data_IF_967656365415
#
_entry.id   IF_967656365415
#
_cell.length_a   1.000
_cell.length_b   1.000
_cell.length_c   1.000
_cell.angle_alpha   90.00
_cell.angle_beta   90.00
_cell.angle_gamma   90.00
#
_symmetry.space_group_name_H-M   'P 1'
#
loop_
_entity.id
_entity.type
_entity.pdbx_description
1 polymer ?
#
# COMPACT_ATOMS: atom_id res chain seq x y z
N UNK A 1 -0.94 3.09 -21.50
CA UNK A 1 -0.62 1.34 -21.96
C UNK A 1 -0.51 1.63 -23.23
N UNK A 2 -0.70 2.45 -24.31
CA UNK A 2 -0.96 2.62 -25.92
C UNK A 2 1.10 2.90 -26.55
N UNK A 3 1.18 4.47 -25.59
CA UNK A 3 2.45 4.81 -25.53
C UNK A 3 3.37 3.85 -25.11
N UNK A 4 2.85 3.15 -24.18
CA UNK A 4 4.54 2.27 -23.53
C UNK A 4 4.57 1.07 -24.68
N UNK A 5 3.82 0.27 -24.82
CA UNK A 5 3.82 -0.85 -25.90
C UNK A 5 4.32 -0.26 -27.30
N UNK A 6 3.81 0.96 -27.87
CA UNK A 6 4.74 1.58 -29.22
C UNK A 6 6.30 1.54 -28.61
N UNK A 7 6.03 2.37 -27.52
CA UNK A 7 7.82 2.44 -27.45
C UNK A 7 8.93 1.06 -27.41
N UNK A 8 8.23 0.35 -26.40
CA UNK A 8 8.37 -1.19 -26.24
C UNK A 8 8.88 -1.91 -27.86
N UNK A 9 7.90 -1.32 -28.46
CA UNK A 9 7.61 -1.78 -30.19
C UNK A 9 9.38 -2.10 -30.95
N UNK A 10 9.78 -0.07 -30.55
CA UNK A 10 10.11 0.16 -31.59
C UNK A 10 11.93 0.08 -31.08
N UNK A 11 11.87 0.07 -29.61
CA UNK A 11 12.91 -0.76 -29.12
C UNK A 11 13.39 -1.70 -29.50
N UNK A 12 12.28 -3.18 -29.45
CA UNK A 12 12.56 -4.01 -29.79
C UNK A 12 13.24 -4.17 -31.36
N UNK A 13 12.60 -3.27 -32.58
CA UNK A 13 13.29 -3.07 -33.88
C UNK A 13 14.31 -2.51 -33.34
N UNK A 14 14.86 -1.85 -33.10
CA UNK A 14 16.52 -1.75 -33.05
C UNK A 14 17.37 -2.17 -32.35
N UNK A 15 17.22 -3.09 -31.53
CA UNK A 15 17.63 -3.89 -30.79
C UNK A 15 17.88 -5.35 -32.46
N UNK A 16 16.71 -5.73 -33.17
CA UNK A 16 16.60 -6.83 -34.18
C UNK A 16 18.01 -6.04 -34.85
N UNK A 17 17.92 -4.80 -35.27
CA UNK A 17 19.40 -4.19 -36.15
C UNK A 17 20.38 -4.38 -36.15
N UNK A 18 20.33 -3.81 -34.72
CA UNK A 18 22.06 -3.82 -33.82
C UNK A 18 22.20 -5.31 -33.83
N UNK A 19 21.32 -6.02 -32.94
CA UNK A 19 21.75 -7.81 -33.36
C UNK A 19 22.66 -8.30 -34.41
N UNK A 20 21.63 -8.08 -35.64
CA UNK A 20 21.99 -8.37 -36.81
C UNK A 20 23.35 -7.76 -37.50
N UNK A 21 24.22 -6.22 -37.40
CA UNK A 21 24.98 -5.71 -37.57
C UNK A 21 25.80 -6.42 -36.72
N UNK A 22 25.71 -6.67 -35.54
CA UNK A 22 27.26 -7.13 -34.45
C UNK A 22 26.93 -9.14 -34.90
N UNK A 23 26.22 -9.81 -35.63
CA UNK A 23 26.06 -11.28 -35.96
C UNK A 23 26.11 -11.70 -34.15
N UNK A 24 25.11 -10.73 -33.48
CA UNK A 24 24.66 -11.63 -31.88
C UNK A 24 23.66 -12.29 -31.91
N UNK A 25 24.08 -13.59 -31.08
CA UNK A 25 23.09 -14.98 -31.40
C UNK A 25 21.91 -14.36 -30.55
N UNK A 26 20.79 -14.51 -31.63
CA UNK A 26 19.12 -14.33 -31.93
C UNK A 26 18.35 -14.44 -30.38
N UNK A 27 18.73 -15.69 -29.81
CA UNK A 27 18.46 -16.02 -27.83
C UNK A 27 18.90 -14.97 -27.43
N UNK A 28 19.97 -14.12 -27.34
CA UNK A 28 20.38 -13.51 -26.37
C UNK A 28 19.91 -12.01 -26.62
N UNK A 29 19.23 -11.32 -27.71
CA UNK A 29 19.11 -10.43 -28.22
C UNK A 29 17.08 -10.54 -27.69
N UNK A 30 16.95 -11.60 -27.93
CA UNK A 30 15.39 -11.83 -27.98
C UNK A 30 15.24 -11.84 -25.82
N UNK A 31 16.32 -12.14 -24.93
CA UNK A 31 16.34 -12.35 -24.10
C UNK A 31 16.51 -10.75 -23.46
N UNK A 32 17.12 -10.12 -23.81
CA UNK A 32 17.78 -9.09 -23.78
C UNK A 32 16.23 -7.76 -23.69
N UNK A 33 15.79 -7.92 -24.84
CA UNK A 33 14.47 -7.15 -25.42
C UNK A 33 13.64 -7.18 -24.59
N UNK A 34 12.99 -9.47 -24.09
CA UNK A 34 12.41 -9.14 -23.08
C UNK A 34 12.27 -8.86 -21.73
N UNK A 35 13.47 -8.79 -21.63
CA UNK A 35 13.64 -7.77 -19.76
C UNK A 35 13.46 -5.94 -19.75
N UNK A 36 14.09 -5.40 -20.66
CA UNK A 36 13.77 -4.38 -21.49
C UNK A 36 11.93 -3.89 -21.50
N UNK A 37 11.52 -4.47 -21.76
CA UNK A 37 10.09 -4.69 -22.18
C UNK A 37 9.18 -4.53 -20.67
N UNK A 38 9.77 -5.80 -20.24
CA UNK A 38 9.17 -5.75 -18.84
C UNK A 38 9.39 -4.95 -17.68
N UNK A 39 10.82 -4.34 -18.12
CA UNK A 39 11.17 -2.61 -17.00
C UNK A 39 10.46 -1.82 -17.37
N UNK A 40 10.56 -1.46 -18.49
CA UNK A 40 9.51 -0.20 -19.33
C UNK A 40 7.78 -0.60 -18.87
N UNK A 41 7.50 -1.34 -18.43
CA UNK A 41 6.02 -1.65 -18.16
C UNK A 41 5.95 -1.84 -16.40
N UNK A 42 6.68 -2.87 -15.81
CA UNK A 42 6.46 -2.91 -14.68
C UNK A 42 6.76 -1.85 -13.78
N UNK A 43 8.37 -1.32 -14.03
CA UNK A 43 9.11 -0.81 -13.02
C UNK A 43 8.66 0.60 -13.27
N UNK A 44 7.90 1.64 -13.77
CA UNK A 44 7.16 2.88 -13.65
C UNK A 44 6.00 2.38 -12.45
N UNK A 45 4.83 1.30 -12.63
CA UNK A 45 4.32 1.11 -11.55
C UNK A 45 4.62 1.03 -10.05
N UNK A 46 5.80 0.25 -10.51
CA UNK A 46 6.69 0.07 -8.78
C UNK A 46 6.88 0.85 -8.27
N UNK A 47 7.51 1.68 -8.92
CA UNK A 47 8.43 2.93 -8.62
C UNK A 47 7.20 4.26 -7.95
N UNK A 48 5.94 4.09 -8.56
CA UNK A 48 4.76 4.77 -8.26
C UNK A 48 4.19 4.05 -6.34
N UNK A 49 4.04 2.85 -6.34
CA UNK A 49 3.46 2.29 -5.49
C UNK A 49 4.59 2.61 -3.90
N UNK A 50 5.93 2.45 -4.47
CA UNK A 50 6.79 2.03 -3.14
C UNK A 50 7.86 3.04 -2.88
N UNK A 51 8.15 3.87 -4.18
CA UNK A 51 8.97 4.88 -4.12
C UNK A 51 8.85 6.25 -4.37
N UNK A 52 7.92 6.68 -4.70
CA UNK A 52 7.23 8.31 -5.29
C UNK A 52 7.12 8.46 -3.67
N UNK A 53 7.59 9.94 -3.83
CA UNK A 53 6.74 10.98 -3.08
C UNK A 53 5.42 12.04 -3.08
N UNK A 54 5.46 11.89 -5.29
CA UNK A 54 4.37 12.62 -5.31
C UNK A 54 3.02 11.75 -5.41
N UNK A 55 2.43 12.44 -4.44
CA UNK A 55 1.42 11.68 -4.30
C UNK A 55 0.30 11.81 -5.35
N UNK A 56 0.13 13.05 -5.94
CA UNK A 56 -1.08 13.10 -7.29
C UNK A 56 -0.42 12.04 -8.29
N UNK A 57 0.65 11.64 -8.45
CA UNK A 57 0.53 10.27 -9.40
C UNK A 57 0.79 9.34 -8.55
N UNK A 58 0.73 8.56 -7.30
CA UNK A 58 -0.18 7.78 -6.82
C UNK A 58 -1.74 7.56 -7.07
N UNK A 59 -2.07 8.79 -6.47
CA UNK A 59 -3.74 8.73 -6.39
C UNK A 59 -4.30 8.48 -8.09
N UNK A 60 -3.94 9.38 -8.79
CA UNK A 60 -4.12 8.95 -10.33
C UNK A 60 -3.85 7.39 -11.00
N UNK A 61 -2.92 6.58 -10.55
CA UNK A 61 -2.27 5.53 -10.55
C UNK A 61 -3.48 4.23 -10.39
N UNK A 62 -4.01 4.50 -8.58
CA UNK A 62 -4.77 3.75 -8.12
C UNK A 62 -6.20 4.07 -8.71
N UNK A 63 -6.55 5.04 -9.08
CA UNK A 63 -7.91 5.42 -9.67
C UNK A 63 -8.05 4.92 -11.17
N UNK A 64 -6.92 5.06 -11.94
CA UNK A 64 -7.23 3.99 -13.22
C UNK A 64 -6.78 2.93 -13.25
N UNK A 65 -6.22 2.11 -12.18
CA UNK A 65 -5.98 0.67 -11.39
C UNK A 65 -7.23 -0.07 -12.55
N UNK A 66 -7.11 -1.11 -13.23
CA UNK A 66 -7.76 -2.48 -13.35
C UNK A 66 -7.51 -3.00 -12.44
N UNK A 67 -6.46 -3.45 -11.68
CA UNK A 67 -6.23 -4.05 -10.44
C UNK A 67 -7.54 -4.01 -9.37
N UNK A 68 -8.10 -4.86 -9.04
CA UNK A 68 -8.75 -4.44 -8.07
C UNK A 68 -8.46 -4.42 -6.03
N UNK A 69 -7.16 -4.24 -6.56
CA UNK A 69 -6.61 -4.71 -5.14
C UNK A 69 -5.94 -2.72 -5.62
N UNK A 70 -5.32 -1.75 -6.21
CA UNK A 70 -5.19 -0.81 -6.44
C UNK A 70 -6.67 0.13 -6.36
N UNK A 71 -7.36 -0.76 -6.73
CA UNK A 71 -8.96 0.43 -6.99
C UNK A 71 -9.55 0.18 -5.33
N UNK A 72 -9.24 -0.87 -4.44
CA UNK A 72 -9.58 -0.88 -3.13
C UNK A 72 -9.41 0.60 -2.41
N UNK A 73 -7.22 0.37 -2.68
CA UNK A 73 -6.90 1.30 -1.88
C UNK A 73 -7.36 3.07 -2.19
N UNK A 74 -7.31 3.24 -3.91
CA UNK A 74 -8.19 4.53 -4.03
C UNK A 74 -9.89 4.53 -3.40
N UNK A 75 -10.24 3.60 -3.50
CA UNK A 75 -11.78 3.48 -2.92
C UNK A 75 -12.24 3.75 -1.65
N UNK A 76 -11.42 3.27 -0.82
CA UNK A 76 -11.22 2.83 0.91
C UNK A 76 -10.58 4.21 1.31
N UNK A 77 -9.57 5.21 0.57
CA UNK A 77 -9.44 6.21 1.12
C UNK A 77 -10.10 7.50 1.08
N UNK A 78 -10.54 7.47 -0.12
CA UNK A 78 -11.89 8.23 -0.45
C UNK A 78 -13.71 8.34 0.12
N UNK A 79 -13.30 7.23 1.18
CA UNK A 79 -14.86 6.67 2.05
C UNK A 79 -15.63 6.45 0.65
N UNK A 80 -15.05 5.96 -0.42
CA UNK A 80 -16.11 5.53 -1.56
C UNK A 80 -16.77 4.06 -0.95
N UNK A 81 -17.55 3.60 0.30
CA UNK A 81 -17.72 2.11 0.55
C UNK A 81 -18.13 1.24 -0.23
N UNK A 82 -19.11 1.63 -1.04
CA UNK A 82 -20.01 0.75 -1.99
C UNK A 82 -18.47 -0.14 -2.64
N UNK A 83 -17.90 0.99 -3.36
CA UNK A 83 -16.90 0.80 -4.24
C UNK A 83 -15.33 0.03 -3.66
N UNK A 84 -15.61 0.46 -2.36
CA UNK A 84 -14.31 -0.30 -1.54
C UNK A 84 -14.97 -1.88 -1.27
N UNK A 85 -16.16 -2.08 -1.16
CA UNK A 85 -16.41 -3.46 -1.03
C UNK A 85 -17.08 -4.28 -1.77
N UNK A 86 -16.88 -3.52 -3.00
CA UNK A 86 -17.14 -4.27 -4.75
C UNK A 86 -15.52 -4.87 -5.20
N UNK A 87 -14.69 -4.08 -4.33
CA UNK A 87 -13.52 -4.23 -4.80
C UNK A 87 -12.91 -5.26 -3.96
N UNK A 88 -13.57 -5.41 -2.94
CA UNK A 88 -12.94 -6.52 -1.91
C UNK A 88 -13.74 -7.90 -2.71
N UNK A 89 -14.93 -8.01 -2.85
CA UNK A 89 -15.34 -8.64 -3.50
C UNK A 89 -14.74 -9.73 -4.73
N UNK A 90 -14.23 -8.45 -5.90
CA UNK A 90 -13.55 -8.99 -7.07
C UNK A 90 -12.09 -9.70 -6.51
N UNK A 91 -11.65 -8.66 -5.26
CA UNK A 91 -10.32 -9.50 -5.20
C UNK A 91 -10.62 -10.99 -4.27
N UNK A 92 -11.57 -11.57 -3.63
CA UNK A 92 -12.37 -12.96 -3.22
C UNK A 92 -12.37 -13.60 -4.45
N UNK A 93 -13.33 -13.23 -5.29
CA UNK A 93 -13.09 -13.80 -6.73
C UNK A 93 -11.77 -14.10 -7.45
N UNK A 94 -10.62 -13.22 -7.49
CA UNK A 94 -9.73 -13.72 -8.54
C UNK A 94 -8.56 -14.42 -7.49
N UNK A 95 -8.51 -14.07 -5.84
CA UNK A 95 -7.71 -14.68 -5.57
C UNK A 95 -7.94 -16.01 -4.49
N UNK A 96 -9.23 -16.54 -4.59
CA UNK A 96 -9.89 -17.22 -4.13
C UNK A 96 -9.68 -18.45 -3.10
N UNK A 97 -8.75 -17.38 -1.93
CA UNK A 97 -7.88 -17.89 -1.00
C UNK A 97 -8.20 -16.81 0.42
N UNK A 98 -9.08 -17.64 1.11
CA UNK A 98 -9.25 -16.37 2.12
C UNK A 98 -8.13 -15.81 2.89
N UNK A 99 -6.93 -16.44 3.30
CA UNK A 99 -6.06 -16.04 3.66
C UNK A 99 -5.19 -14.35 2.91
N UNK A 100 -5.70 -14.72 1.52
CA UNK A 100 -5.17 -13.33 0.85
C UNK A 100 -6.29 -12.04 1.04
N UNK A 101 -7.52 -12.26 1.53
CA UNK A 101 -8.47 -11.59 1.74
C UNK A 101 -8.62 -10.79 2.72
N UNK A 102 -8.07 -11.37 4.22
CA UNK A 102 -8.00 -11.34 5.49
C UNK A 102 -7.39 -10.06 5.26
N UNK A 103 -6.55 -9.20 5.38
CA UNK A 103 -5.58 -7.90 4.93
C UNK A 103 -6.54 -7.30 4.01
N UNK A 104 -7.40 -7.14 3.30
CA UNK A 104 -8.17 -6.23 2.75
C UNK A 104 -9.13 -6.08 3.94
N UNK A 105 -9.50 -6.83 4.17
CA UNK A 105 -10.92 -7.45 5.38
C UNK A 105 -10.65 -6.35 6.32
N UNK A 106 -9.46 -6.56 7.42
CA UNK A 106 -9.19 -6.21 7.92
C UNK A 106 -8.87 -4.60 8.22
N UNK A 107 -8.01 -4.21 6.49
CA UNK A 107 -7.89 -2.68 6.22
C UNK A 107 -9.39 -1.72 6.03
N UNK A 108 -10.34 -2.51 5.89
CA UNK A 108 -11.76 -1.99 5.31
C UNK A 108 -12.53 -2.67 7.21
N UNK A 109 -12.54 -3.40 7.54
CA UNK A 109 -12.96 -3.38 9.46
C UNK A 109 -12.11 -2.04 10.00
N UNK A 110 -10.89 -1.78 9.76
CA UNK A 110 -10.23 -0.73 10.52
C UNK A 110 -10.89 0.64 10.22
N UNK A 111 -10.88 1.03 9.01
CA UNK A 111 -11.71 2.63 8.52
C UNK A 111 -13.05 2.00 9.14
N UNK A 112 -13.68 1.10 8.88
CA UNK A 112 -14.86 1.45 10.01
C UNK A 112 -15.51 1.36 11.24
N UNK A 113 -13.83 1.17 11.96
CA UNK A 113 -13.68 1.15 13.27
C UNK A 113 -14.87 -0.49 13.77
N UNK A 114 -14.37 -1.09 13.04
CA UNK A 114 -15.24 -2.88 13.20
C UNK A 114 -13.64 -3.83 14.12
N UNK A 115 -13.58 -3.35 15.36
CA UNK A 115 -12.62 -4.26 15.93
C UNK A 115 -12.85 -5.72 16.13
N UNK A 116 -13.87 -6.09 16.34
CA UNK A 116 -14.47 -7.42 16.12
C UNK A 116 -13.91 -7.93 14.80
N UNK A 117 -13.96 -7.59 13.94
CA UNK A 117 -13.92 -8.28 12.63
C UNK A 117 -12.18 -8.46 12.18
N UNK A 118 -11.57 -7.24 12.72
CA UNK A 118 -10.15 -7.57 12.63
C UNK A 118 -9.55 -8.45 13.97
N UNK A 119 -9.82 -8.89 14.88
CA UNK A 119 -9.81 -9.48 15.81
C UNK A 119 -9.95 -11.02 15.23
N UNK A 120 -11.22 -11.03 14.91
CA UNK A 120 -11.42 -12.42 13.82
C UNK A 120 -10.29 -12.62 13.14
N UNK A 121 -10.03 -11.65 12.19
CA UNK A 121 -9.17 -12.03 11.03
C UNK A 121 -8.20 -11.88 11.40
N UNK A 122 -6.98 -11.87 12.56
CA UNK A 122 -5.95 -11.92 12.54
C UNK A 122 -4.84 -12.93 12.49
N UNK A 123 -6.05 -13.86 13.11
CA UNK A 123 -5.20 -15.51 12.77
C UNK A 123 -4.66 -15.72 11.76
N UNK A 124 -5.76 -15.29 10.52
CA UNK A 124 -5.37 -15.81 8.77
C UNK A 124 -4.77 -14.36 8.22
N UNK A 125 -3.78 -13.62 8.92
CA UNK A 125 -2.78 -12.55 8.57
C UNK A 125 -1.29 -13.20 8.29
N UNK A 126 -0.47 -13.78 7.37
CA UNK A 126 0.54 -14.46 7.44
C UNK A 126 1.88 -13.64 7.83
N UNK A 127 1.80 -12.18 7.88
CA UNK A 127 2.94 -11.71 8.19
C UNK A 127 2.74 -10.99 9.35
N UNK A 128 4.01 -11.57 10.17
CA UNK A 128 4.01 -11.44 11.86
C UNK A 128 4.01 -9.70 11.42
N UNK A 129 4.75 -9.27 11.31
CA UNK A 129 4.78 -7.57 11.01
C UNK A 129 3.65 -7.06 11.11
N UNK A 130 2.80 -7.29 10.04
CA UNK A 130 1.21 -6.94 9.90
C UNK A 130 0.83 -7.28 11.22
N UNK A 131 0.81 -8.55 11.72
CA UNK A 131 -0.31 -8.68 12.48
C UNK A 131 0.00 -8.61 13.99
N UNK A 132 1.24 -8.38 14.37
CA UNK A 132 1.64 -7.75 15.76
C UNK A 132 1.38 -6.09 15.62
N UNK A 133 1.30 -5.43 14.31
CA UNK A 133 0.74 -3.62 14.04
C UNK A 133 -0.75 -3.99 14.83
N UNK A 134 -1.60 -4.61 13.95
CA UNK A 134 -2.79 -4.85 14.12
C UNK A 134 -3.47 -4.75 15.50
N UNK A 135 -2.64 -5.83 16.48
CA UNK A 135 -2.81 -6.53 17.86
C UNK A 135 -2.57 -5.14 18.40
N UNK A 136 -1.59 -4.36 18.35
CA UNK A 136 -1.13 -3.25 19.02
C UNK A 136 -2.40 -2.34 19.29
N UNK A 137 -2.77 -1.86 17.83
CA UNK A 137 -4.15 -1.15 17.92
C UNK A 137 -5.63 -1.64 18.69
N UNK A 138 -5.82 -3.04 18.70
CA UNK A 138 -6.40 -3.88 19.44
C UNK A 138 -6.55 -3.38 20.98
N UNK A 139 -5.09 -3.76 21.21
CA UNK A 139 -4.96 -3.45 22.87
C UNK A 139 -5.06 -1.98 22.66
N UNK A 140 -4.93 -0.78 22.11
CA UNK A 140 -5.35 0.44 22.74
C UNK A 140 -6.68 0.85 22.56
N UNK A 141 -7.27 0.05 21.28
CA UNK A 141 -8.96 0.33 21.72
C UNK A 141 -9.08 -0.02 22.10
N UNK A 142 -9.01 -1.42 23.10
CA UNK A 142 -9.15 -2.08 24.50
C UNK A 142 -8.88 -1.74 25.92
N UNK A 143 -8.25 -0.07 25.55
CA UNK A 143 -7.88 0.74 26.87
C UNK A 143 -6.63 0.17 27.79
N UNK A 144 -6.33 -0.88 26.71
CA UNK A 144 -4.66 -1.45 27.31
C UNK A 144 -3.26 -0.81 27.04
N UNK A 145 -2.99 0.63 27.63
CA UNK A 145 -2.30 1.55 26.65
C UNK A 145 -1.16 0.96 27.04
N UNK A 146 -0.31 0.63 28.43
CA UNK A 146 0.90 0.35 28.90
C UNK A 146 1.37 -1.21 27.39
N UNK A 147 0.45 -2.05 27.54
CA UNK A 147 0.87 -3.59 27.17
C UNK A 147 0.89 -2.89 25.44
N UNK A 148 0.33 -1.89 24.74
CA UNK A 148 0.01 -1.40 23.77
C UNK A 148 1.80 -0.68 23.69
N UNK A 149 2.09 0.13 24.49
CA UNK A 149 3.15 0.85 24.59
C UNK A 149 4.66 0.16 24.32
N UNK A 150 4.23 -1.27 24.99
CA UNK A 150 5.46 -2.28 25.23
C UNK A 150 5.38 -3.01 23.87
N UNK A 151 3.99 -3.31 22.93
CA UNK A 151 4.62 -3.82 21.89
C UNK A 151 4.98 -3.21 20.65
N UNK A 152 4.71 -1.21 21.04
CA UNK A 152 5.84 -0.53 19.95
C UNK A 152 7.37 -1.22 19.79
N UNK A 153 8.04 -1.27 21.11
CA UNK A 153 8.82 -1.96 20.77
C UNK A 153 9.70 -3.39 19.67
N UNK A 154 8.84 -4.20 19.35
CA UNK A 154 8.84 -5.48 18.73
C UNK A 154 8.19 -5.00 17.17
N UNK A 155 7.94 -3.82 16.63
CA UNK A 155 7.42 -3.31 15.51
C UNK A 155 8.50 -3.13 14.86
N UNK A 156 8.74 -3.43 13.62
CA UNK A 156 9.90 -3.52 12.55
C UNK A 156 10.11 -2.51 12.11
N UNK A 157 9.09 -2.12 11.56
CA UNK A 157 8.96 -0.75 10.08
C UNK A 157 8.47 0.53 11.21
N UNK A 158 9.32 1.42 10.98
CA UNK A 158 9.07 2.73 11.67
C UNK A 158 7.76 3.22 11.44
N UNK A 159 7.20 3.54 9.86
CA UNK A 159 5.88 3.90 10.06
C UNK A 159 4.61 3.24 11.10
N UNK A 160 4.87 1.86 11.50
CA UNK A 160 4.15 0.97 12.28
C UNK A 160 4.27 1.57 13.66
N UNK A 161 5.49 1.85 14.14
CA UNK A 161 5.36 2.36 15.24
C UNK A 161 4.87 3.51 15.50
N UNK A 162 5.63 4.45 14.45
CA UNK A 162 5.03 6.09 14.79
C UNK A 162 3.49 6.01 14.64
N UNK A 163 2.82 5.33 13.55
CA UNK A 163 1.13 5.06 14.14
C UNK A 163 0.74 4.21 14.90
N UNK A 164 1.35 3.87 15.60
CA UNK A 164 1.07 3.13 16.81
C UNK A 164 0.86 4.27 18.18
N UNK A 165 2.09 5.14 18.25
CA UNK A 165 2.59 6.30 18.91
C UNK A 165 1.36 7.01 18.81
N UNK A 166 0.99 7.40 18.22
CA UNK A 166 -0.10 8.29 17.19
C UNK A 166 -1.79 8.05 17.94
N UNK A 167 -2.05 6.63 18.13
CA UNK A 167 -2.89 6.02 18.37
C UNK A 167 -2.76 6.08 19.97
N UNK A 168 -1.91 5.98 20.29
CA UNK A 168 -1.94 6.03 21.53
C UNK A 168 -2.08 7.62 22.41
N UNK A 169 -1.05 8.67 22.09
CA UNK A 169 -1.13 10.13 21.83
C UNK A 169 -2.63 10.49 22.05
N UNK A 170 -3.28 10.00 21.09
CA UNK A 170 -4.77 10.09 20.87
C UNK A 170 -5.83 9.53 21.53
N UNK A 171 -5.47 8.29 22.20
CA UNK A 171 -6.01 8.06 23.47
C UNK A 171 -6.07 8.70 24.66
N UNK A 172 -4.50 9.30 25.31
CA UNK A 172 -4.18 9.88 26.06
C UNK A 172 -4.68 11.75 25.97
N UNK A 173 -5.36 11.47 25.24
CA UNK A 173 -5.71 13.36 25.00
C UNK A 173 -4.42 14.41 24.57
N UNK A 174 -3.50 13.45 24.17
CA UNK A 174 -2.38 14.36 23.49
C UNK A 174 -2.20 14.45 21.96
N UNK A 175 -3.12 15.88 21.80
CA UNK A 175 -3.21 15.87 20.06
C UNK A 175 -1.90 16.22 19.60
N UNK A 176 -1.08 16.52 20.27
CA UNK A 176 0.66 17.40 19.82
C UNK A 176 1.24 16.78 19.12
N UNK A 177 1.51 15.43 20.51
CA UNK A 177 2.35 14.74 20.21
C UNK A 177 1.98 13.43 19.07
N UNK A 178 0.36 13.10 19.22
CA UNK A 178 -0.16 12.58 18.23
C UNK A 178 -0.24 12.75 16.83
N UNK A 179 -0.06 14.27 16.53
CA UNK A 179 0.65 14.87 15.28
C UNK A 179 1.84 15.03 14.75
N UNK A 180 2.62 14.85 15.91
CA UNK A 180 3.95 14.71 15.86
C UNK A 180 4.15 13.52 14.68
N UNK A 181 3.66 11.98 15.88
CA UNK A 181 4.09 10.90 15.62
C UNK A 181 3.30 10.36 14.12
N UNK A 182 2.18 11.03 13.66
CA UNK A 182 1.94 10.87 12.53
C UNK A 182 2.37 11.82 10.86
N UNK A 183 3.34 12.59 11.55
CA UNK A 183 4.57 13.56 10.89
C UNK A 183 5.47 12.94 10.58
N UNK A 184 5.61 12.02 11.54
CA UNK A 184 7.24 11.06 11.30
C UNK A 184 7.19 9.70 10.23
N UNK A 185 5.75 9.35 11.18
CA UNK A 185 5.13 8.17 10.21
C UNK A 185 5.26 8.35 8.51
N UNK A 186 4.33 9.79 8.03
CA UNK A 186 4.31 10.48 6.61
C UNK A 186 6.02 10.55 6.16
N UNK A 187 6.69 10.95 6.78
CA UNK A 187 8.55 11.53 6.43
C UNK A 187 8.79 9.94 6.63
N UNK A 188 9.29 8.95 6.83
CA UNK A 188 9.02 7.67 6.53
C UNK A 188 9.00 6.63 5.92
N UNK A 189 7.91 7.09 5.16
CA UNK A 189 6.99 6.56 3.92
C UNK A 189 7.44 7.14 2.75
N UNK A 190 7.03 6.11 1.61
CA UNK A 190 6.84 6.53 0.45
C UNK A 190 5.59 5.88 -0.09
N UNK A 191 5.47 6.32 -1.57
CA UNK A 191 4.24 5.44 -2.44
C UNK A 191 2.95 5.51 -1.66
N UNK A 192 2.54 4.59 -1.90
CA UNK A 192 0.24 3.91 -1.44
C UNK A 192 0.91 3.71 0.41
N UNK A 193 2.09 3.33 1.00
CA UNK A 193 2.04 3.64 2.11
C UNK A 193 1.67 5.16 2.84
N UNK A 194 2.73 6.14 2.00
CA UNK A 194 2.78 7.46 2.17
C UNK A 194 1.85 7.88 1.94
N UNK A 195 0.80 8.00 1.20
CA UNK A 195 -0.45 8.47 0.53
C UNK A 195 -1.59 7.73 1.64
N UNK A 196 -1.33 6.73 2.25
CA UNK A 196 -2.62 6.32 3.00
C UNK A 196 -2.62 7.14 4.63
N UNK A 197 -1.30 7.25 5.17
CA UNK A 197 -0.75 7.87 6.28
C UNK A 197 -1.28 9.30 6.30
N UNK A 198 -1.29 10.03 4.73
CA UNK A 198 -1.68 11.11 4.54
C UNK A 198 -3.24 11.39 4.56
N UNK A 199 -4.04 10.70 4.09
CA UNK A 199 -5.35 10.22 3.84
C UNK A 199 -6.00 10.03 5.20
N UNK A 200 -5.14 9.07 6.19
CA UNK A 200 -5.88 9.04 7.61
C UNK A 200 -5.59 10.41 8.62
N UNK A 201 -4.15 11.20 7.97
CA UNK A 201 -4.32 12.26 8.77
C UNK A 201 -5.17 13.58 8.48
N UNK A 202 -5.44 13.37 7.51
CA UNK A 202 -6.30 14.56 6.66
C UNK A 202 -7.84 14.26 7.22
N UNK A 203 -8.30 13.08 7.74
CA UNK A 203 -9.91 12.20 8.04
C UNK A 203 -9.73 12.25 9.47
N UNK A 204 -8.65 12.65 10.41
CA UNK A 204 -8.42 12.40 11.64
C UNK A 204 -8.24 13.25 12.43
N UNK A 205 -7.09 14.12 11.92
CA UNK A 205 -6.38 15.44 12.26
C UNK A 205 -7.58 16.92 11.59
N UNK A 206 -8.07 17.67 12.45
CA UNK A 206 -8.37 19.00 11.41
C UNK A 206 -7.23 19.44 11.23
N UNK A 207 -6.96 19.35 9.80
CA UNK A 207 -5.88 20.18 9.41
C UNK A 207 -6.46 21.93 9.08
N UNK A 208 -6.17 22.67 10.51
CA UNK A 208 -6.44 24.11 10.01
C UNK A 208 -5.75 24.79 8.86
N UNK A 209 -6.01 25.23 7.62
CA UNK A 209 -5.69 25.08 6.73
C UNK A 209 -5.78 26.86 7.10
#
# INVERSE_FOLDING_TARGET
MTKQILISIIIGILMGLVGGIFEIQLWIILSITVIIMISITILPNMITIYLTKDMAKVEKFLKKSKNPIYYFYYALLHGLETEAKEAILKIEKKYKNPKWTSLYTILYAHYKRDFTTIENQLSNIKHESIKKYYESLLEIEHNHLEKAQEMVKELSKPWMKEVVLCELSRKRGDSIEAVNHIDNAIESTRGLQRFSIIKYKEQNFKIKK
#
